data_IF_189053008817
#
_entry.id   IF_189053008817
#
_cell.length_a   1.000
_cell.length_b   1.000
_cell.length_c   1.000
_cell.angle_alpha   90.00
_cell.angle_beta   90.00
_cell.angle_gamma   90.00
#
_symmetry.space_group_name_H-M   'P 1'
#
loop_
_entity.id
_entity.type
_entity.pdbx_description
1 polymer ?
#
# COMPACT_ATOMS: atom_id res chain seq x y z
N UNK A 1 9.15 47.08 8.94
CA UNK A 1 9.74 47.86 9.92
C UNK A 1 10.38 49.12 9.88
N UNK A 2 9.50 50.27 10.03
CA UNK A 2 10.35 52.00 9.90
C UNK A 2 10.56 52.39 11.23
N UNK A 3 12.02 52.83 11.48
CA UNK A 3 11.97 53.59 12.37
C UNK A 3 12.95 54.65 11.97
N UNK A 4 12.42 55.95 11.76
CA UNK A 4 13.42 57.22 11.07
C UNK A 4 13.22 57.04 9.29
N UNK A 5 14.24 57.81 9.20
CA UNK A 5 14.90 57.76 7.49
C UNK A 5 15.41 56.15 7.21
N UNK A 6 15.68 55.70 7.76
CA UNK A 6 16.03 54.36 7.15
C UNK A 6 15.07 53.37 7.34
N UNK A 7 15.28 52.64 6.13
CA UNK A 7 14.42 51.73 5.38
C UNK A 7 15.20 50.65 5.29
N UNK A 8 14.90 49.50 6.23
CA UNK A 8 15.68 47.93 5.94
C UNK A 8 14.24 47.32 4.87
N UNK A 9 14.10 46.96 3.60
CA UNK A 9 12.97 46.32 2.53
C UNK A 9 13.95 44.87 2.77
N UNK A 10 13.54 44.06 2.90
CA UNK A 10 14.12 42.60 2.65
C UNK A 10 12.78 42.66 1.61
N UNK A 11 13.27 41.98 0.39
CA UNK A 11 12.10 41.25 -0.22
C UNK A 11 11.87 40.07 -0.33
N UNK A 12 10.81 39.43 0.43
CA UNK A 12 10.01 38.29 0.29
C UNK A 12 9.99 37.82 -1.23
N UNK A 13 10.83 37.59 -2.10
CA UNK A 13 10.74 36.98 -3.50
C UNK A 13 10.32 35.40 -2.86
N UNK A 14 9.31 34.51 -3.65
CA UNK A 14 9.10 33.05 -3.16
C UNK A 14 10.35 33.02 -4.50
N UNK A 15 11.76 32.75 -4.11
CA UNK A 15 12.51 32.35 -5.28
C UNK A 15 12.37 30.67 -5.31
N UNK A 16 11.66 30.59 -7.00
CA UNK A 16 11.49 29.21 -7.21
C UNK A 16 10.60 27.73 -6.92
N UNK A 17 8.82 28.80 -6.56
CA UNK A 17 8.17 27.99 -7.01
C UNK A 17 7.37 27.59 -8.36
N UNK A 18 8.37 26.69 -8.62
CA UNK A 18 7.98 26.81 -10.40
C UNK A 18 6.90 25.12 -10.59
N UNK A 19 6.89 24.57 -9.71
CA UNK A 19 6.16 23.28 -9.33
C UNK A 19 6.35 22.50 -7.90
N UNK A 20 4.53 21.86 -7.64
CA UNK A 20 5.75 21.64 -6.43
C UNK A 20 6.33 19.95 -6.61
N UNK A 21 7.26 19.41 -5.69
CA UNK A 21 8.25 18.55 -5.98
C UNK A 21 7.42 17.46 -6.28
N UNK A 22 8.28 16.75 -7.28
CA UNK A 22 7.57 15.24 -8.21
C UNK A 22 7.07 14.32 -6.46
N UNK A 23 6.82 13.09 -6.83
CA UNK A 23 6.55 12.15 -5.81
C UNK A 23 7.20 10.95 -5.67
N UNK A 24 7.49 10.61 -4.51
CA UNK A 24 8.55 9.57 -4.40
C UNK A 24 7.42 7.88 -5.51
N UNK A 25 8.34 6.95 -5.69
CA UNK A 25 7.44 5.89 -6.00
C UNK A 25 8.18 4.75 -5.21
N UNK A 26 7.61 3.45 -6.08
CA UNK A 26 8.25 2.02 -5.42
C UNK A 26 8.37 2.15 -3.97
N UNK A 27 7.54 2.45 -2.97
CA UNK A 27 7.46 2.07 -1.62
C UNK A 27 7.28 0.78 -1.28
N UNK A 28 8.40 0.18 -0.51
CA UNK A 28 8.40 -1.54 -0.20
C UNK A 28 8.69 -1.57 1.29
N UNK A 29 7.71 -2.89 1.61
CA UNK A 29 8.04 -3.21 2.84
C UNK A 29 8.90 -4.50 2.99
N UNK A 30 9.70 -4.58 4.38
CA UNK A 30 10.21 -5.68 4.91
C UNK A 30 10.63 -5.88 6.20
N UNK A 31 11.16 -6.33 6.97
CA UNK A 31 11.57 -6.72 7.75
C UNK A 31 10.58 -7.55 8.81
N UNK A 32 10.46 -7.21 10.30
CA UNK A 32 9.47 -7.63 10.97
C UNK A 32 8.16 -7.10 11.40
N UNK A 33 7.24 -6.89 12.35
CA UNK A 33 6.55 -6.78 12.84
C UNK A 33 6.94 -5.46 13.89
N UNK A 34 7.71 -5.81 14.31
CA UNK A 34 8.71 -5.38 15.30
C UNK A 34 9.67 -4.12 14.73
N UNK A 35 10.02 -4.55 13.97
CA UNK A 35 10.96 -3.24 12.82
C UNK A 35 10.92 -3.75 11.80
N UNK A 36 9.64 -2.91 11.31
CA UNK A 36 9.35 -2.72 9.62
C UNK A 36 10.10 -2.08 9.42
N UNK A 37 10.73 -2.38 7.86
CA UNK A 37 11.31 -1.38 7.11
C UNK A 37 11.38 -1.21 6.07
N UNK A 38 10.92 0.18 5.72
CA UNK A 38 10.11 0.83 4.25
C UNK A 38 11.41 1.65 3.59
N UNK A 39 11.13 1.48 2.32
CA UNK A 39 12.17 2.01 1.47
C UNK A 39 11.20 2.12 -0.10
N UNK A 40 12.10 3.64 -0.57
CA UNK A 40 11.24 4.25 -1.36
C UNK A 40 12.21 4.65 -2.46
N UNK A 41 11.91 4.98 -3.85
CA UNK A 41 12.54 5.79 -5.39
C UNK A 41 12.29 7.20 -4.76
N UNK A 42 13.71 8.15 -4.82
CA UNK A 42 13.54 9.45 -5.08
C UNK A 42 13.20 9.80 -6.28
N UNK A 43 12.33 10.67 -6.59
CA UNK A 43 11.92 10.92 -8.28
C UNK A 43 13.29 11.64 -9.06
N UNK A 44 13.69 11.17 -10.48
CA UNK A 44 14.47 11.96 -11.09
C UNK A 44 14.49 13.59 -11.41
N UNK A 45 15.46 13.48 -11.53
CA UNK A 45 16.22 14.74 -11.32
C UNK A 45 15.22 15.93 -10.71
N UNK A 46 14.92 15.81 -9.13
CA UNK A 46 14.20 16.84 -8.45
C UNK A 46 15.15 16.91 -7.62
N UNK A 47 15.30 18.26 -7.18
CA UNK A 47 15.94 18.51 -5.56
C UNK A 47 14.98 17.73 -4.17
N UNK A 48 15.80 17.39 -3.78
CA UNK A 48 15.60 16.56 -2.36
C UNK A 48 16.47 17.36 -1.39
N UNK A 49 15.82 17.68 -0.42
CA UNK A 49 16.35 18.04 0.98
C UNK A 49 16.38 17.47 2.10
N UNK A 50 15.08 16.33 1.88
CA UNK A 50 15.11 15.53 2.93
C UNK A 50 13.84 14.92 2.80
N UNK A 51 13.65 14.40 3.59
CA UNK A 51 12.45 13.13 3.83
C UNK A 51 11.55 13.08 5.00
N UNK A 52 10.17 13.42 4.98
CA UNK A 52 9.46 12.84 6.62
C UNK A 52 8.40 12.22 6.52
N UNK A 53 8.55 11.44 7.16
CA UNK A 53 7.93 10.36 7.34
C UNK A 53 7.10 9.81 8.81
N UNK A 54 5.56 9.75 8.17
CA UNK A 54 4.67 9.79 9.20
C UNK A 54 4.10 8.40 8.95
N UNK A 55 3.91 7.81 10.29
CA UNK A 55 2.76 6.29 10.55
C UNK A 55 1.59 6.49 10.89
N UNK A 56 0.60 6.29 10.72
CA UNK A 56 -0.70 5.84 11.51
C UNK A 56 -1.61 5.20 11.37
N UNK A 57 -2.04 4.62 12.82
CA UNK A 57 -2.48 3.75 13.01
C UNK A 57 -4.05 4.03 12.85
N UNK A 58 -4.93 3.23 11.66
CA UNK A 58 -5.95 3.24 11.27
C UNK A 58 -6.99 3.12 12.11
N UNK A 59 -6.89 2.17 12.94
CA UNK A 59 -8.03 1.88 13.72
C UNK A 59 -7.80 2.78 15.13
N UNK A 60 -7.12 3.64 15.10
CA UNK A 60 -7.17 4.25 16.49
C UNK A 60 -7.34 5.92 16.08
N UNK A 61 -8.53 5.97 15.25
CA UNK A 61 -9.01 7.24 14.53
C UNK A 61 -7.65 8.07 13.67
N UNK A 62 -6.98 7.20 13.30
CA UNK A 62 -5.76 7.74 12.34
C UNK A 62 -4.76 8.61 13.00
N UNK A 63 -4.42 8.13 14.48
CA UNK A 63 -3.11 8.42 15.33
C UNK A 63 -1.95 8.60 14.64
N UNK A 64 -1.49 9.52 14.55
CA UNK A 64 -0.12 9.55 14.06
C UNK A 64 0.97 8.89 15.18
N UNK A 65 1.48 7.93 14.78
CA UNK A 65 2.18 7.18 16.24
C UNK A 65 3.39 7.51 16.28
N UNK A 66 4.02 7.63 14.27
CA UNK A 66 5.62 7.76 14.47
C UNK A 66 5.52 8.83 13.38
N UNK A 67 7.29 9.84 14.20
CA UNK A 67 6.76 10.96 13.28
C UNK A 67 8.51 11.03 12.96
N UNK A 68 8.98 11.22 11.94
CA UNK A 68 10.73 10.95 11.81
C UNK A 68 11.04 12.02 10.58
N UNK A 69 12.02 12.49 10.97
CA UNK A 69 12.71 13.47 9.33
C UNK A 69 13.88 12.62 9.34
N UNK A 70 14.34 12.44 7.68
CA UNK A 70 15.52 12.04 7.40
C UNK A 70 16.37 12.84 6.37
N UNK A 71 17.68 12.66 6.29
CA UNK A 71 18.18 13.25 5.73
C UNK A 71 18.04 12.84 4.08
N UNK A 72 18.28 13.72 2.75
CA UNK A 72 17.89 13.25 1.49
C UNK A 72 18.59 12.27 1.14
N UNK A 73 19.87 11.98 1.38
CA UNK A 73 20.46 10.20 0.96
C UNK A 73 19.87 9.10 1.41
N UNK A 74 18.75 9.30 2.82
CA UNK A 74 17.94 8.68 3.13
C UNK A 74 17.03 8.04 2.92
N UNK A 75 17.33 7.03 1.77
CA UNK A 75 15.69 6.19 0.96
C UNK A 75 15.19 5.07 1.85
N UNK A 76 15.66 4.66 3.14
CA UNK A 76 14.64 3.96 3.67
C UNK A 76 14.59 4.46 5.14
N UNK A 77 13.79 3.58 5.67
CA UNK A 77 13.67 3.98 7.68
C UNK A 77 13.11 2.16 7.85
N UNK A 78 14.30 2.13 8.88
CA UNK A 78 13.30 0.60 9.87
C UNK A 78 13.14 1.46 10.84
N UNK A 79 11.73 1.36 11.38
CA UNK A 79 11.06 1.79 12.40
C UNK A 79 11.74 1.01 13.89
N UNK A 80 12.53 1.98 14.75
CA UNK A 80 12.85 1.61 16.04
C UNK A 80 11.37 1.84 16.98
N UNK A 81 11.40 1.38 18.08
CA UNK A 81 9.96 1.38 18.93
C UNK A 81 10.58 2.37 19.72
N UNK A 82 11.51 3.23 19.75
CA UNK A 82 11.76 4.92 20.14
C UNK A 82 11.37 5.75 19.40
N UNK A 83 11.41 5.70 18.15
CA UNK A 83 10.40 6.30 17.67
C UNK A 83 9.18 6.69 17.72
N UNK A 84 8.58 6.24 17.92
CA UNK A 84 6.63 5.97 18.85
C UNK A 84 6.73 7.43 19.59
N UNK A 85 5.79 7.99 18.67
CA UNK A 85 5.36 9.91 19.46
C UNK A 85 4.62 8.88 20.82
N UNK A 86 4.19 8.06 20.82
CA UNK A 86 2.78 7.53 22.03
C UNK A 86 3.55 6.87 22.70
N UNK A 87 3.84 6.21 24.10
CA UNK A 87 4.79 5.39 24.73
C UNK A 87 3.53 4.32 24.43
N UNK A 88 4.11 2.79 24.05
CA UNK A 88 3.24 1.46 24.43
C UNK A 88 2.52 0.82 22.69
N UNK A 89 3.10 2.17 21.89
CA UNK A 89 2.36 2.25 20.53
C UNK A 89 2.77 0.97 19.71
N UNK A 90 3.33 0.04 20.03
CA UNK A 90 4.47 -1.38 19.10
C UNK A 90 3.04 -2.10 17.74
N UNK A 91 3.95 -1.34 16.85
CA UNK A 91 3.06 -2.21 15.77
C UNK A 91 2.45 -3.82 16.52
N UNK A 92 1.07 -3.88 16.06
CA UNK A 92 0.48 -5.09 15.96
C UNK A 92 0.17 -5.89 14.87
N UNK A 93 0.70 -7.30 14.68
CA UNK A 93 0.71 -8.09 13.88
C UNK A 93 -0.75 -8.04 13.75
N UNK A 94 -1.48 -7.88 12.09
CA UNK A 94 -3.00 -7.96 11.64
C UNK A 94 -3.81 -6.82 11.92
N UNK A 95 -3.05 -5.46 12.06
CA UNK A 95 -3.27 -4.35 12.19
C UNK A 95 -3.16 -3.47 11.28
N UNK A 96 -3.90 -2.43 10.66
CA UNK A 96 -3.75 -1.39 9.45
C UNK A 96 -3.45 -0.78 10.12
N UNK A 97 -2.20 0.27 9.14
CA UNK A 97 -1.62 1.20 9.55
C UNK A 97 -1.41 2.49 8.06
N UNK A 98 -1.13 3.05 7.67
CA UNK A 98 -0.69 4.10 6.71
C UNK A 98 0.55 4.74 6.69
N UNK A 99 1.42 5.04 5.98
CA UNK A 99 2.55 5.43 5.88
C UNK A 99 2.49 6.67 5.01
N UNK A 100 3.28 7.80 5.34
CA UNK A 100 3.18 8.82 4.63
C UNK A 100 4.56 9.37 4.36
N UNK A 101 5.22 9.19 3.14
CA UNK A 101 6.80 9.66 2.48
C UNK A 101 6.31 11.34 1.62
N UNK A 102 7.04 12.08 2.66
CA UNK A 102 7.03 13.07 2.45
C UNK A 102 8.50 13.54 1.94
N UNK A 103 8.48 14.03 0.34
CA UNK A 103 9.71 14.79 -0.10
C UNK A 103 9.60 16.40 0.41
N UNK A 104 10.77 16.97 1.14
CA UNK A 104 10.48 18.03 1.45
C UNK A 104 11.58 19.10 0.72
N UNK A 105 11.52 20.09 0.05
CA UNK A 105 12.42 20.94 -0.35
C UNK A 105 12.54 22.21 0.61
N UNK A 106 13.60 22.98 0.91
CA UNK A 106 14.15 23.59 2.04
C UNK A 106 14.27 25.08 1.68
N UNK A 107 13.42 26.23 2.42
CA UNK A 107 13.08 27.33 1.60
C UNK A 107 14.85 28.42 1.50
N UNK A 108 15.53 27.75 2.46
CA UNK A 108 17.37 28.32 3.17
C UNK A 108 17.56 27.08 3.29
N UNK A 109 18.41 26.63 2.15
CA UNK A 109 19.37 25.17 1.74
C UNK A 109 20.32 25.24 3.04
N UNK A 110 20.69 26.62 3.50
CA UNK A 110 21.66 26.81 3.92
C UNK A 110 21.73 26.49 6.01
N UNK A 111 20.47 26.06 6.07
CA UNK A 111 20.28 25.68 7.90
C UNK A 111 19.56 24.32 7.40
N UNK A 112 20.27 23.77 8.57
CA UNK A 112 20.29 22.10 8.61
C UNK A 112 18.89 21.38 9.45
N UNK A 113 17.66 22.41 9.16
CA UNK A 113 16.71 21.84 9.55
C UNK A 113 15.40 21.27 8.45
N UNK A 114 14.98 20.46 9.06
CA UNK A 114 13.79 20.08 8.24
C UNK A 114 12.13 20.74 9.29
N UNK A 115 11.91 21.66 9.36
CA UNK A 115 11.34 22.34 10.21
C UNK A 115 10.11 22.98 9.22
N UNK A 116 8.55 22.63 9.71
CA UNK A 116 8.05 23.69 8.43
C UNK A 116 8.01 24.63 8.59
N UNK A 117 8.35 25.41 9.11
CA UNK A 117 8.98 27.09 8.84
C UNK A 117 10.24 27.06 7.77
N UNK A 118 10.80 26.07 7.43
CA UNK A 118 12.10 26.41 6.61
C UNK A 118 11.59 24.98 5.01
N UNK A 119 10.27 24.44 4.81
CA UNK A 119 9.95 23.99 3.82
C UNK A 119 9.10 25.29 3.13
N UNK A 120 9.51 24.92 2.10
CA UNK A 120 8.51 25.62 0.67
C UNK A 120 8.11 24.93 -0.34
N UNK A 121 8.84 23.35 -0.57
CA UNK A 121 7.99 22.88 -1.65
C UNK A 121 7.86 21.01 -1.03
N UNK A 122 6.78 20.52 -0.91
CA UNK A 122 6.56 19.20 -0.43
C UNK A 122 5.79 18.35 -1.18
N UNK A 123 5.68 16.89 -1.47
CA UNK A 123 4.94 16.15 -1.93
C UNK A 123 4.66 15.21 -1.12
N UNK A 124 3.53 14.28 -0.93
CA UNK A 124 3.24 13.30 -0.14
C UNK A 124 2.67 12.10 -1.21
N UNK A 125 3.18 11.14 -0.97
CA UNK A 125 3.02 9.78 -1.05
C UNK A 125 2.37 8.87 0.65
N UNK A 126 1.36 8.08 0.37
CA UNK A 126 0.79 7.81 1.04
C UNK A 126 0.50 6.00 0.71
N UNK A 127 0.53 4.86 1.37
CA UNK A 127 0.37 3.53 0.98
C UNK A 127 -0.09 3.12 2.67
N UNK A 128 -0.99 2.12 2.39
CA UNK A 128 -1.55 1.35 3.64
C UNK A 128 -0.55 0.19 3.83
N UNK A 129 -0.36 -0.63 4.96
CA UNK A 129 0.26 -1.58 5.33
C UNK A 129 -0.45 -2.48 6.50
N UNK A 130 0.05 -3.47 6.28
CA UNK A 130 -0.12 -4.35 7.45
C UNK A 130 1.30 -5.00 8.09
N UNK A 131 1.63 -4.82 9.41
CA UNK A 131 2.98 -5.50 9.51
C UNK A 131 3.53 -7.05 9.32
N UNK A 132 4.58 -7.07 8.73
CA UNK A 132 4.97 -8.26 8.20
C UNK A 132 5.20 -9.66 9.38
N UNK A 133 5.10 -10.50 8.63
CA UNK A 133 5.17 -11.52 10.21
C UNK A 133 7.28 -12.15 9.67
N UNK A 134 7.66 -12.41 10.83
CA UNK A 134 8.89 -12.71 10.64
C UNK A 134 9.45 -13.59 9.23
N UNK A 135 10.11 -13.45 8.22
CA UNK A 135 10.84 -14.02 6.90
C UNK A 135 9.79 -13.94 6.27
N UNK A 136 8.97 -13.40 5.78
CA UNK A 136 8.24 -12.85 5.13
C UNK A 136 9.00 -12.19 3.34
N UNK A 137 8.68 -12.15 2.52
CA UNK A 137 9.41 -11.70 1.33
C UNK A 137 9.29 -9.87 1.43
N UNK A 138 10.14 -9.04 0.78
CA UNK A 138 10.02 -7.63 0.83
C UNK A 138 8.95 -7.45 -0.51
N UNK A 139 7.96 -6.63 0.29
CA UNK A 139 6.39 -6.48 -0.46
C UNK A 139 6.65 -4.91 -0.53
N UNK A 140 5.66 -4.64 -2.23
CA UNK A 140 5.86 -3.29 -2.63
C UNK A 140 4.38 -3.05 -2.20
N UNK A 141 4.56 -2.01 -1.94
CA UNK A 141 3.25 -1.35 -1.58
C UNK A 141 2.60 -1.03 -2.58
N UNK A 142 1.04 -0.71 -2.78
CA UNK A 142 0.25 0.39 -4.02
C UNK A 142 0.05 1.87 -3.06
N UNK A 143 -0.06 2.36 -3.64
CA UNK A 143 -1.19 3.73 -3.63
C UNK A 143 -2.80 3.48 -3.69
N UNK A 144 -3.26 3.42 -3.29
CA UNK A 144 -5.07 3.17 -2.81
C UNK A 144 -5.47 4.26 -4.06
N UNK A 145 -5.66 3.84 -4.86
CA UNK A 145 -7.11 4.63 -5.66
C UNK A 145 -8.59 5.27 -5.24
N UNK A 146 -9.11 6.03 -5.80
CA UNK A 146 -10.18 6.61 -5.16
C UNK A 146 -11.65 5.52 -5.37
N UNK A 147 -11.06 4.56 -6.33
CA UNK A 147 -12.07 3.59 -6.45
C UNK A 147 -12.10 2.45 -6.33
N UNK A 148 -10.50 2.17 -5.03
CA UNK A 148 -10.68 0.95 -4.45
C UNK A 148 -9.46 0.44 -5.25
N UNK A 149 -8.99 0.48 -6.79
CA UNK A 149 -7.83 -0.10 -6.97
C UNK A 149 -6.18 0.27 -6.37
N UNK A 150 -5.55 -0.49 -6.23
CA UNK A 150 -4.49 -0.78 -5.85
C UNK A 150 -3.31 -0.41 -6.81
N UNK A 151 -2.67 0.72 -6.79
CA UNK A 151 -1.76 1.02 -8.24
C UNK A 151 -0.26 0.91 -7.68
N UNK A 152 0.23 0.32 -8.94
CA UNK A 152 2.02 0.34 -8.68
C UNK A 152 2.18 1.31 -9.43
N UNK A 153 3.68 1.73 -9.07
CA UNK A 153 4.82 2.36 -9.67
C UNK A 153 6.11 2.26 -9.49
N UNK A 154 6.58 0.91 -9.89
CA UNK A 154 8.13 0.10 -9.99
C UNK A 154 8.91 -0.17 -11.01
N UNK A 155 10.26 0.12 -10.79
CA UNK A 155 11.01 -0.25 -11.87
C UNK A 155 10.88 -1.81 -11.54
N UNK A 156 11.28 -2.46 -13.00
CA UNK A 156 11.17 -3.92 -12.84
C UNK A 156 12.33 -4.83 -13.44
N UNK A 157 12.71 -5.94 -13.57
CA UNK A 157 13.74 -6.18 -14.00
C UNK A 157 13.49 -7.45 -14.51
N UNK A 158 13.91 -7.90 -15.81
CA UNK A 158 13.49 -9.15 -16.22
C UNK A 158 13.74 -10.57 -15.43
N UNK A 159 12.96 -11.92 -15.28
CA UNK A 159 13.52 -12.70 -14.09
C UNK A 159 13.28 -12.45 -12.87
N UNK A 160 13.39 -11.14 -11.98
CA UNK A 160 12.92 -11.02 -10.87
C UNK A 160 11.76 -11.00 -10.20
N UNK A 161 11.23 -11.69 -9.08
CA UNK A 161 10.00 -11.56 -8.64
C UNK A 161 9.84 -10.80 -7.69
N UNK A 162 8.59 -9.91 -7.83
CA UNK A 162 7.95 -9.10 -7.58
C UNK A 162 6.94 -9.06 -6.45
N UNK A 163 6.49 -9.07 -5.30
CA UNK A 163 5.85 -9.19 -4.08
C UNK A 163 4.63 -8.57 -4.46
N UNK A 164 3.60 -8.06 -4.84
CA UNK A 164 2.63 -7.36 -4.41
C UNK A 164 1.17 -7.60 -3.58
N UNK A 165 0.85 -7.12 -3.16
CA UNK A 165 -0.42 -7.30 -1.57
C UNK A 165 -1.65 -6.53 -1.60
N UNK A 166 -2.37 -6.49 -2.13
CA UNK A 166 -3.84 -6.18 -2.14
C UNK A 166 -4.98 -6.05 -0.73
N UNK A 167 -5.66 -5.27 -0.43
CA UNK A 167 -6.63 -5.57 0.46
C UNK A 167 -7.49 -7.06 0.01
N UNK A 168 -8.04 -7.30 1.21
CA UNK A 168 -8.42 -8.54 1.01
C UNK A 168 -10.02 -9.12 0.23
N UNK A 169 -9.72 -9.46 -0.96
CA UNK A 169 -11.22 -9.94 -1.73
C UNK A 169 -10.97 -11.66 -1.71
N UNK A 170 -12.32 -11.71 -2.60
CA UNK A 170 -12.39 -12.94 -2.88
C UNK A 170 -11.75 -13.81 -4.51
N UNK A 171 -10.94 -12.52 -4.90
CA UNK A 171 -10.05 -12.37 -6.02
C UNK A 171 -9.86 -11.17 -6.31
N UNK A 172 -9.01 -11.18 -7.81
CA UNK A 172 -8.18 -9.96 -7.90
C UNK A 172 -7.98 -10.33 -9.78
N UNK A 173 -8.09 -8.48 -9.92
CA UNK A 173 -7.95 -8.08 -11.38
C UNK A 173 -6.68 -7.69 -11.33
N UNK A 174 -5.51 -8.25 -12.10
CA UNK A 174 -4.36 -7.46 -11.97
C UNK A 174 -4.02 -7.46 -13.89
N UNK A 175 -3.75 -5.82 -14.19
CA UNK A 175 -3.58 -5.41 -15.51
C UNK A 175 -2.17 -4.66 -15.40
N UNK A 176 -1.70 -4.49 -16.51
CA UNK A 176 -0.64 -3.62 -16.58
C UNK A 176 -0.62 -2.04 -16.94
N UNK A 177 -0.76 -0.99 -16.73
CA UNK A 177 -0.85 0.70 -17.05
C UNK A 177 -1.19 0.92 -18.22
N UNK A 178 -0.21 0.73 -18.90
CA UNK A 178 0.05 0.84 -20.31
C UNK A 178 0.64 -0.04 -21.08
N UNK A 179 0.53 0.42 -22.59
CA UNK A 179 1.06 -0.42 -23.82
C UNK A 179 2.55 -0.94 -23.66
N UNK A 180 2.99 0.37 -23.13
CA UNK A 180 4.92 0.15 -22.86
C UNK A 180 4.75 -0.22 -21.71
N UNK A 181 4.04 -1.02 -20.76
CA UNK A 181 4.73 -1.81 -19.88
C UNK A 181 5.01 -3.12 -20.10
N UNK A 182 6.08 -3.90 -19.39
CA UNK A 182 6.06 -5.55 -19.56
C UNK A 182 4.97 -6.27 -19.36
N UNK A 183 4.51 -7.16 -19.90
CA UNK A 183 3.52 -8.11 -20.19
C UNK A 183 4.08 -9.38 -18.75
N UNK A 184 3.08 -9.85 -17.60
CA UNK A 184 3.37 -10.57 -17.04
C UNK A 184 3.87 -12.05 -17.35
N UNK A 185 4.77 -12.17 -17.03
CA UNK A 185 5.55 -13.28 -17.55
C UNK A 185 4.88 -14.96 -16.27
N UNK A 186 4.56 -14.75 -15.35
CA UNK A 186 4.01 -15.98 -14.59
C UNK A 186 3.22 -15.35 -12.86
N UNK A 187 3.04 -15.99 -12.34
CA UNK A 187 2.52 -15.66 -11.14
C UNK A 187 2.60 -16.55 -10.24
N UNK A 188 2.98 -16.44 -8.52
CA UNK A 188 2.98 -17.75 -7.72
C UNK A 188 2.01 -17.10 -6.70
N UNK A 189 1.31 -17.51 -6.39
CA UNK A 189 -0.37 -17.46 -5.03
C UNK A 189 -0.12 -17.97 -3.92
N UNK A 190 -0.23 -17.32 -3.24
CA UNK A 190 0.19 -17.37 -1.97
C UNK A 190 -0.62 -18.85 -1.08
N UNK A 191 0.26 -19.20 -0.04
CA UNK A 191 -0.30 -20.42 0.61
C UNK A 191 -0.87 -20.42 2.13
N UNK A 192 -2.12 -21.17 2.25
CA UNK A 192 -1.98 -21.17 3.85
C UNK A 192 -3.16 -20.40 3.72
N UNK A 193 -3.90 -19.81 2.69
CA UNK A 193 -5.27 -18.93 2.88
C UNK A 193 -5.99 -20.06 2.21
N UNK A 194 -7.77 -20.29 2.91
CA UNK A 194 -8.33 -21.15 3.13
C UNK A 194 -7.91 -22.30 2.51
N UNK A 195 -8.52 -23.05 1.62
CA UNK A 195 -7.63 -24.51 1.12
C UNK A 195 -5.93 -24.43 0.22
N UNK A 196 -5.90 -23.25 0.19
CA UNK A 196 -4.81 -23.09 -1.28
C UNK A 196 -4.75 -23.38 -2.37
N UNK A 197 -5.93 -23.19 -2.89
CA UNK A 197 -6.20 -23.32 -4.66
C UNK A 197 -6.89 -21.99 -5.34
N UNK A 198 -6.29 -22.35 -6.63
CA UNK A 198 -7.09 -20.68 -6.74
C UNK A 198 -7.17 -21.21 -8.60
N UNK A 199 -8.09 -20.55 -8.57
CA UNK A 199 -8.94 -20.80 -10.36
C UNK A 199 -7.99 -19.17 -11.31
N UNK A 200 -7.29 -19.64 -11.90
CA UNK A 200 -6.67 -18.57 -12.94
C UNK A 200 -7.06 -18.24 -14.02
N UNK A 201 -7.52 -17.05 -14.74
CA UNK A 201 -7.71 -16.34 -15.78
C UNK A 201 -7.13 -15.53 -16.56
N UNK A 202 -7.08 -15.70 -18.05
CA UNK A 202 -6.66 -15.03 -18.88
C UNK A 202 -8.25 -14.07 -19.22
N UNK A 203 -8.21 -13.09 -20.44
CA UNK A 203 -8.95 -12.85 -21.23
C UNK A 203 -8.91 -12.91 -22.54
N UNK A 204 -10.20 -13.24 -23.03
CA UNK A 204 -10.11 -13.06 -24.81
C UNK A 204 -10.32 -11.74 -25.54
N UNK A 205 -10.14 -11.09 -26.78
CA UNK A 205 -9.96 -10.53 -27.26
C UNK A 205 -11.44 -9.47 -26.93
N UNK A 206 -12.58 -9.94 -26.56
CA UNK A 206 -13.60 -9.13 -26.02
C UNK A 206 -13.71 -8.88 -24.70
N UNK A 207 -12.28 -9.02 -23.84
CA UNK A 207 -12.41 -8.69 -22.57
C UNK A 207 -13.01 -9.42 -21.67
N UNK A 208 -13.88 -10.83 -22.30
CA UNK A 208 -14.11 -11.99 -21.26
C UNK A 208 -13.11 -13.03 -20.25
N UNK A 209 -13.24 -13.01 -19.02
CA UNK A 209 -12.45 -14.09 -18.20
C UNK A 209 -12.62 -15.60 -19.03
N UNK A 210 -11.47 -15.77 -19.46
CA UNK A 210 -10.82 -17.05 -19.60
C UNK A 210 -10.20 -18.20 -19.11
N UNK A 211 -10.48 -19.27 -18.51
CA UNK A 211 -10.20 -20.15 -17.24
C UNK A 211 -9.16 -20.24 -18.31
N UNK A 212 -7.61 -20.51 -17.24
CA UNK A 212 -6.48 -21.23 -17.97
C UNK A 212 -6.34 -22.39 -17.45
N UNK A 213 -6.36 -22.72 -15.98
CA UNK A 213 -5.85 -23.73 -14.55
C UNK A 213 -7.30 -22.76 -13.84
N UNK A 214 -8.08 -24.49 -12.77
CA UNK A 214 -8.37 -24.60 -12.06
C UNK A 214 -7.65 -25.22 -10.90
N UNK A 215 -7.91 -25.14 -9.92
CA UNK A 215 -7.49 -25.66 -8.68
C UNK A 215 -6.14 -25.10 -8.68
N UNK A 216 -5.39 -24.70 -8.93
CA UNK A 216 -3.67 -24.34 -8.89
C UNK A 216 -3.30 -24.35 -7.32
N UNK A 217 -2.22 -24.72 -7.10
CA UNK A 217 -2.19 -24.86 -6.12
C UNK A 217 -0.88 -23.42 -5.43
N UNK A 218 -1.57 -22.93 -4.75
CA UNK A 218 -0.81 -22.02 -3.83
C UNK A 218 0.85 -22.44 -3.59
N UNK A 219 1.82 -21.36 -3.63
CA UNK A 219 3.24 -21.44 -3.83
C UNK A 219 4.10 -22.30 -5.30
N UNK A 220 3.24 -22.44 -6.22
CA UNK A 220 3.30 -23.34 -7.45
C UNK A 220 3.45 -22.44 -8.31
N UNK A 221 4.23 -21.90 -9.20
CA UNK A 221 5.00 -20.96 -9.75
C UNK A 221 3.88 -21.07 -11.69
N UNK A 222 2.60 -20.54 -12.10
CA UNK A 222 1.78 -20.66 -12.85
C UNK A 222 2.92 -19.63 -14.03
N UNK A 223 3.18 -20.64 -14.67
CA UNK A 223 4.10 -19.23 -16.04
C UNK A 223 2.49 -19.68 -17.67
N UNK A 224 2.62 -18.05 -17.97
CA UNK A 224 1.38 -17.86 -18.92
C UNK A 224 1.75 -17.81 -20.19
N UNK A 225 2.88 -18.08 -20.60
CA UNK A 225 3.83 -18.83 -21.63
C UNK A 225 4.58 -17.76 -22.36
N UNK A 226 4.62 -18.02 -23.60
CA UNK A 226 5.33 -17.33 -24.76
C UNK A 226 4.77 -15.70 -25.08
N UNK A 227 5.85 -14.58 -24.56
CA UNK A 227 4.74 -13.60 -24.26
C UNK A 227 4.26 -12.73 -23.63
N UNK A 228 3.35 -14.06 -22.74
CA UNK A 228 3.06 -13.44 -21.36
C UNK A 228 1.33 -13.25 -21.20
N UNK A 229 1.18 -12.45 -20.12
CA UNK A 229 -0.38 -11.75 -20.44
C UNK A 229 -0.13 -9.92 -20.19
N UNK A 230 -1.15 -9.30 -20.66
CA UNK A 230 -1.38 -7.78 -20.26
C UNK A 230 -2.12 -7.97 -18.94
N UNK A 231 -3.17 -9.18 -19.01
CA UNK A 231 -3.87 -8.56 -17.59
C UNK A 231 -4.41 -10.07 -17.38
N UNK A 232 -4.45 -10.44 -15.62
CA UNK A 232 -5.21 -11.70 -15.60
C UNK A 232 -5.74 -12.06 -14.34
N UNK A 233 -6.65 -12.79 -14.04
CA UNK A 233 -7.47 -12.65 -13.26
C UNK A 233 -7.11 -14.17 -12.19
N UNK A 234 -7.34 -13.83 -10.57
CA UNK A 234 -7.19 -15.26 -9.66
C UNK A 234 -8.53 -15.03 -9.19
N UNK A 235 -9.13 -15.74 -9.00
CA UNK A 235 -10.45 -16.26 -8.10
C UNK A 235 -10.16 -17.69 -6.94
N UNK A 236 -10.69 -17.89 -5.92
CA UNK A 236 -10.74 -19.00 -5.24
C UNK A 236 -10.41 -18.48 -3.87
N UNK A 237 -10.67 -17.17 -3.74
CA UNK A 237 -10.13 -16.84 -2.00
C UNK A 237 -11.57 -16.93 -1.63
N UNK A 238 -11.41 -17.90 -0.60
CA UNK A 238 -12.80 -18.41 -0.13
C UNK A 238 -13.34 -17.14 1.22
N UNK A 239 -14.21 -17.05 1.05
CA UNK A 239 -14.78 -15.89 2.17
C UNK A 239 -14.54 -16.66 3.49
N UNK A 240 -14.64 -18.10 3.74
CA UNK A 240 -14.19 -18.79 4.95
C UNK A 240 -13.04 -18.93 5.91
N UNK A 241 -11.96 -18.17 5.05
CA UNK A 241 -10.92 -18.33 5.26
C UNK A 241 -10.51 -16.98 6.16
N UNK A 242 -11.60 -16.37 6.28
CA UNK A 242 -12.10 -15.09 7.43
C UNK A 242 -10.55 -14.10 7.32
N UNK A 243 -10.19 -14.11 6.26
CA UNK A 243 -9.00 -12.91 5.76
C UNK A 243 -9.81 -11.59 6.16
N UNK A 244 -9.14 -10.71 7.34
CA UNK A 244 -9.14 -9.25 7.54
C UNK A 244 -9.28 -8.34 6.11
N UNK A 245 -10.33 -7.94 5.49
CA UNK A 245 -10.49 -7.24 4.48
C UNK A 245 -9.21 -6.00 4.71
N UNK A 246 -9.26 -5.40 5.92
CA UNK A 246 -8.20 -4.11 6.08
C UNK A 246 -6.16 -4.56 6.08
N UNK A 247 -6.58 -5.80 6.13
CA UNK A 247 -5.60 -6.54 5.98
C UNK A 247 -4.39 -6.17 4.90
N UNK A 248 -3.66 -5.01 4.50
CA UNK A 248 -2.87 -5.29 2.72
C UNK A 248 -1.79 -6.05 3.01
N UNK A 249 -1.32 -7.22 3.74
CA UNK A 249 -0.04 -8.26 3.71
C UNK A 249 -0.85 -9.70 3.50
N UNK A 250 -2.13 -9.87 3.42
CA UNK A 250 -3.03 -10.55 3.55
C UNK A 250 -2.70 -11.85 2.30
N UNK A 251 -2.48 -11.43 1.52
CA UNK A 251 -2.58 -12.08 0.00
C UNK A 251 -1.47 -11.53 -0.84
N UNK A 252 0.17 -12.00 -0.85
CA UNK A 252 1.00 -11.76 -1.07
C UNK A 252 1.40 -12.28 -2.27
N UNK A 253 1.15 -11.97 -3.34
CA UNK A 253 1.26 -12.52 -4.49
C UNK A 253 2.44 -12.04 -5.79
N UNK A 254 3.61 -13.33 -5.77
CA UNK A 254 4.96 -13.10 -6.32
C UNK A 254 4.51 -12.92 -8.05
N UNK A 255 4.75 -11.98 -8.53
CA UNK A 255 4.87 -11.86 -10.36
C UNK A 255 5.92 -11.72 -10.88
N UNK A 256 6.27 -12.17 -12.06
CA UNK A 256 7.63 -11.97 -12.99
C UNK A 256 6.93 -11.23 -14.50
N UNK A 257 7.78 -10.81 -14.94
CA UNK A 257 7.69 -10.06 -15.73
C UNK A 257 8.52 -10.48 -17.20
N UNK A 258 7.51 -10.06 -18.62
CA UNK A 258 8.39 -10.68 -20.02
C UNK A 258 9.59 -9.73 -20.45
N UNK A 259 9.74 -8.44 -19.84
CA UNK A 259 10.87 -7.55 -19.82
C UNK A 259 11.25 -6.79 -18.73
N UNK A 260 12.18 -6.02 -18.64
CA UNK A 260 12.62 -5.19 -17.48
C UNK A 260 11.73 -3.76 -18.26
N UNK A 261 11.65 -2.65 -17.18
CA UNK A 261 11.27 -1.44 -17.24
C UNK A 261 10.27 -0.88 -16.46
N UNK A 262 9.62 0.10 -16.68
CA UNK A 262 8.32 0.83 -15.84
C UNK A 262 7.38 -0.35 -15.95
N UNK A 263 6.65 -0.85 -14.68
CA UNK A 263 5.08 -1.14 -14.49
C UNK A 263 4.43 -0.07 -13.58
N UNK A 264 3.49 -0.27 -13.97
CA UNK A 264 2.36 0.94 -13.93
C UNK A 264 1.16 0.73 -13.53
N UNK A 265 1.32 -1.01 -13.39
CA UNK A 265 -0.30 -1.64 -13.43
C UNK A 265 -1.42 -1.68 -11.81
N UNK A 266 -2.04 -2.36 -11.68
CA UNK A 266 -3.43 -2.48 -11.36
C UNK A 266 -3.69 -3.76 -10.60
N UNK A 267 -3.86 -3.65 -9.26
CA UNK A 267 -4.25 -4.55 -8.72
C UNK A 267 -5.95 -4.11 -8.37
N UNK A 268 -7.09 -4.87 -8.85
CA UNK A 268 -8.32 -4.53 -8.79
C UNK A 268 -8.74 -5.56 -7.41
N UNK A 269 -9.61 -5.15 -6.55
CA UNK A 269 -9.94 -6.60 -5.64
C UNK A 269 -12.06 -6.81 -6.19
N UNK A 270 -11.96 -8.14 -5.92
CA UNK A 270 -12.91 -8.50 -6.66
C UNK A 270 -13.82 -8.90 -5.42
N UNK A 271 -14.87 -8.24 -4.74
CA UNK A 271 -15.59 -8.62 -3.35
C UNK A 271 -17.06 -8.73 -3.57
N UNK A 272 -16.87 -10.00 -2.82
CA UNK A 272 -18.81 -10.15 -2.50
C UNK A 272 -19.11 -9.58 -1.38
N UNK A 273 -20.30 -8.95 -1.20
CA UNK A 273 -20.97 -8.85 -0.13
C UNK A 273 -21.16 -9.79 0.99
N UNK A 274 -20.43 -10.09 2.14
CA UNK A 274 -20.65 -11.11 2.92
C UNK A 274 -22.10 -10.40 3.61
N UNK A 275 -23.13 -10.84 3.71
CA UNK A 275 -24.18 -10.55 4.88
C UNK A 275 -23.80 -10.54 5.92
N UNK A 276 -23.55 -9.70 7.00
CA UNK A 276 -23.17 -9.79 8.13
C UNK A 276 -24.18 -10.92 9.12
N UNK A 277 -23.60 -11.53 9.77
CA UNK A 277 -24.47 -12.80 10.96
C UNK A 277 -25.71 -12.03 11.47
N UNK A 278 -26.75 -12.26 11.01
CA UNK A 278 -27.65 -11.31 11.48
C UNK A 278 -27.97 -10.67 12.76
N UNK A 279 -27.13 -10.21 13.57
CA UNK A 279 -27.11 -10.34 14.74
C UNK A 279 -28.47 -9.33 15.08
N UNK A 280 -28.94 -8.49 14.48
CA UNK A 280 -30.00 -7.58 14.46
C UNK A 280 -31.40 -8.73 14.69
N UNK A 281 -31.23 -9.51 14.12
CA UNK A 281 -32.31 -11.06 13.93
C UNK A 281 -32.07 -11.68 15.70
N UNK A 282 -31.46 -12.06 16.19
CA UNK A 282 -31.07 -12.61 17.36
C UNK A 282 -30.80 -11.47 18.18
N UNK A 283 -31.10 -9.98 18.13
CA UNK A 283 -31.50 -9.04 19.09
C UNK A 283 -33.00 -8.42 19.09
N UNK A 284 -33.36 -9.03 18.15
CA UNK A 284 -34.81 -8.93 17.14
C UNK A 284 -35.67 -9.89 18.22
N UNK A 285 -35.23 -11.66 17.77
CA UNK A 285 -35.99 -12.34 18.80
C UNK A 285 -35.86 -12.39 19.92
N UNK A 286 -33.99 -11.88 20.58
CA UNK A 286 -34.61 -11.48 22.07
C UNK A 286 -35.34 -11.28 22.66
N UNK A 287 -35.11 -9.40 22.17
CA UNK A 287 -36.46 -8.46 22.71
C UNK A 287 -38.23 -8.95 22.38
N UNK A 288 -38.09 -9.86 21.41
CA UNK A 288 -39.59 -10.58 21.70
C UNK A 288 -40.20 -11.87 22.32
N UNK A 289 -38.71 -12.65 22.61
CA UNK A 289 -39.24 -13.47 23.94
C UNK A 289 -39.31 -12.73 25.12
N UNK A 290 -38.37 -11.79 25.64
CA UNK A 290 -38.92 -11.06 26.66
C UNK A 290 -40.33 -10.28 26.43
N UNK A 291 -40.76 -9.91 25.96
CA UNK A 291 -41.89 -9.12 25.53
C UNK A 291 -42.96 -10.08 25.64
N UNK A 292 -42.79 -11.52 25.27
CA UNK A 292 -43.94 -12.82 25.17
C UNK A 292 -43.72 -13.15 27.23
N UNK A 293 -42.19 -13.17 27.41
CA UNK A 293 -42.60 -13.34 29.17
C UNK A 293 -43.27 -12.81 30.14
N UNK A 294 -43.36 -11.32 29.81
CA UNK A 294 -44.28 -10.28 30.45
C UNK A 294 -45.56 -10.16 30.50
N UNK A 295 -45.83 -11.07 29.13
CA UNK A 295 -47.63 -11.08 29.13
C UNK A 295 -48.30 -12.46 29.67
N UNK A 296 -47.24 -12.81 30.41
CA UNK A 296 -48.04 -14.32 31.25
C UNK A 296 -47.85 -13.96 32.96
N UNK A 297 -47.37 -13.09 33.45
CA UNK A 297 -47.35 -12.79 34.84
C UNK A 297 -49.02 -11.84 34.97
#
# INVERSE_FOLDING_TARGET
FTNGGDTSQTTLGFNGATAPPAFVTSITLSGSSANPTFTWTPPPSTVVDGYRINIYDKLQNNALVVNKNQSATETSYTVDPADFTVPGYEFTLGKSYSIEISLLQKRDPSLDDLANGNVYGLSRVYADFTPLEDGSPLVNLPVVRLDGAFEYDILIERGVTYYLDPEVAVGYDFAIGNSGDPNFQSVTLPTGIGDSLYDIYGFDAQNNPLLLQSNWLGGDLFNFGQGGLDRFRVLGIETSAGLDPTNTTAFITGVTFTGSGRFTGTQTPITVNVPEPGTFVLVGLGLAGFAWRRRKH
#
